data_IF_215323186610
#
_entry.id   IF_215323186610
#
_cell.length_a   1.000
_cell.length_b   1.000
_cell.length_c   1.000
_cell.angle_alpha   90.00
_cell.angle_beta   90.00
_cell.angle_gamma   90.00
#
_symmetry.space_group_name_H-M   'P 1'
#
loop_
_entity.id
_entity.type
_entity.pdbx_description
1 polymer ?
#
# COMPACT_ATOMS: atom_id res chain seq x y z
N UNK A 1 15.20 -30.52 -14.24
CA UNK A 1 14.78 -28.86 -13.52
C UNK A 1 15.03 -27.91 -14.44
N UNK A 2 16.23 -27.83 -14.56
CA UNK A 2 16.52 -27.15 -16.34
C UNK A 2 15.71 -26.84 -16.99
N UNK A 3 14.97 -27.96 -17.89
CA UNK A 3 14.12 -27.96 -18.76
C UNK A 3 12.83 -26.71 -18.07
N UNK A 4 12.79 -26.32 -17.27
CA UNK A 4 11.45 -25.61 -16.33
C UNK A 4 12.27 -23.93 -17.10
N UNK A 5 13.14 -23.67 -16.68
CA UNK A 5 13.77 -22.51 -16.48
C UNK A 5 13.87 -22.36 -17.95
N UNK A 6 14.47 -23.66 -19.10
CA UNK A 6 14.69 -22.97 -20.67
C UNK A 6 13.20 -22.88 -21.41
N UNK A 7 12.31 -23.72 -20.74
CA UNK A 7 10.59 -23.50 -21.20
C UNK A 7 10.37 -21.98 -21.14
N UNK A 8 10.53 -21.51 -19.90
CA UNK A 8 10.18 -19.97 -19.65
C UNK A 8 11.03 -18.85 -20.19
N UNK A 9 12.00 -19.02 -20.65
CA UNK A 9 12.68 -18.33 -21.53
C UNK A 9 11.90 -17.99 -22.26
N UNK A 10 11.13 -18.65 -23.20
CA UNK A 10 10.33 -18.68 -24.77
C UNK A 10 10.86 -18.64 -26.00
N UNK A 11 12.19 -19.36 -25.97
CA UNK A 11 13.52 -19.44 -26.79
C UNK A 11 12.67 -19.58 -28.45
N UNK A 12 11.64 -20.48 -28.40
CA UNK A 12 11.15 -21.06 -29.75
C UNK A 12 9.93 -20.12 -29.88
N UNK A 13 9.36 -19.64 -31.21
CA UNK A 13 8.37 -18.93 -31.81
C UNK A 13 8.02 -19.85 -33.10
N UNK A 14 6.61 -19.96 -33.46
CA UNK A 14 5.57 -19.93 -32.33
C UNK A 14 5.41 -20.22 -31.04
N UNK A 15 4.87 -19.13 -29.84
CA UNK A 15 4.46 -19.55 -28.39
C UNK A 15 3.60 -20.43 -28.52
N UNK A 16 3.33 -21.73 -28.85
CA UNK A 16 2.03 -22.70 -29.19
C UNK A 16 1.54 -23.13 -28.30
N UNK A 17 0.00 -24.04 -27.80
CA UNK A 17 -0.02 -24.88 -26.56
C UNK A 17 1.20 -25.81 -26.33
N UNK A 18 2.28 -25.91 -26.99
CA UNK A 18 3.08 -27.40 -26.48
C UNK A 18 4.00 -26.82 -25.86
N UNK A 19 3.93 -25.47 -25.31
CA UNK A 19 4.37 -24.89 -24.21
C UNK A 19 3.82 -25.01 -22.36
N UNK A 20 2.32 -25.20 -22.82
CA UNK A 20 1.27 -25.90 -21.97
C UNK A 20 1.68 -27.13 -21.18
N UNK A 21 1.33 -27.83 -22.42
CA UNK A 21 1.39 -28.91 -22.49
C UNK A 21 3.08 -29.98 -21.79
N UNK A 22 3.93 -28.99 -22.23
CA UNK A 22 5.40 -29.37 -21.33
C UNK A 22 5.24 -28.91 -19.85
N UNK A 23 4.62 -27.49 -19.69
CA UNK A 23 4.70 -26.83 -18.62
C UNK A 23 4.20 -27.91 -17.58
N UNK A 24 2.75 -27.79 -18.17
CA UNK A 24 1.84 -28.87 -16.78
C UNK A 24 2.93 -30.05 -16.51
N UNK A 25 3.80 -30.66 -17.34
CA UNK A 25 4.32 -31.94 -17.16
C UNK A 25 5.35 -32.26 -16.11
N UNK A 26 6.35 -30.83 -16.23
CA UNK A 26 7.12 -30.24 -15.78
C UNK A 26 6.26 -30.04 -13.63
N UNK A 27 5.19 -29.30 -13.94
CA UNK A 27 4.49 -29.40 -12.65
C UNK A 27 3.72 -30.32 -11.89
N UNK A 28 3.48 -31.06 -13.19
CA UNK A 28 2.97 -32.49 -12.51
C UNK A 28 3.80 -33.40 -11.82
N UNK A 29 5.48 -33.23 -12.47
CA UNK A 29 6.66 -33.85 -12.21
C UNK A 29 6.84 -33.71 -10.82
N UNK A 30 6.61 -32.56 -10.09
CA UNK A 30 6.83 -32.14 -8.57
C UNK A 30 8.42 -31.00 -9.00
N UNK A 31 8.09 -30.48 -9.70
CA UNK A 31 8.89 -29.56 -9.95
C UNK A 31 8.41 -28.30 -9.15
N UNK A 32 9.22 -27.44 -8.24
CA UNK A 32 7.90 -26.29 -7.72
C UNK A 32 8.34 -24.81 -8.40
N UNK A 33 7.17 -24.17 -8.92
CA UNK A 33 7.12 -23.19 -9.57
C UNK A 33 8.02 -22.03 -9.16
N UNK A 34 8.49 -22.42 -7.47
CA UNK A 34 9.42 -21.55 -6.89
C UNK A 34 10.97 -21.56 -7.58
N UNK A 35 11.12 -22.66 -7.96
CA UNK A 35 12.62 -23.30 -7.67
C UNK A 35 13.45 -22.42 -8.89
N UNK A 36 14.60 -21.68 -8.20
CA UNK A 36 15.22 -20.93 -8.95
C UNK A 36 16.29 -21.61 -9.76
N UNK A 37 16.97 -20.72 -10.58
CA UNK A 37 18.31 -20.86 -11.44
C UNK A 37 19.54 -21.25 -11.07
N UNK A 38 19.71 -20.29 -9.42
CA UNK A 38 20.99 -20.35 -9.27
C UNK A 38 20.72 -21.66 -8.07
N UNK A 39 19.45 -22.37 -7.56
CA UNK A 39 19.46 -23.76 -7.06
C UNK A 39 19.42 -24.66 -7.95
N UNK A 40 19.11 -24.56 -9.46
CA UNK A 40 19.62 -25.60 -10.83
C UNK A 40 21.09 -25.30 -11.01
N UNK A 41 22.02 -24.36 -10.97
CA UNK A 41 22.96 -24.67 -11.17
C UNK A 41 24.62 -24.47 -9.92
N UNK A 42 23.78 -24.91 -8.91
CA UNK A 42 24.75 -25.60 -7.75
C UNK A 42 25.80 -24.25 -7.22
N UNK A 43 25.36 -22.91 -7.09
CA UNK A 43 25.82 -21.62 -6.94
C UNK A 43 25.44 -21.04 -5.35
N UNK A 44 25.94 -21.21 -4.53
CA UNK A 44 25.70 -20.64 -3.25
C UNK A 44 25.68 -19.14 -3.38
N UNK A 45 24.72 -18.82 -4.08
CA UNK A 45 24.06 -16.86 -3.44
C UNK A 45 22.92 -17.25 -2.80
N UNK A 46 22.49 -15.76 -1.83
CA UNK A 46 21.31 -15.62 -2.01
C UNK A 46 20.47 -15.31 -2.90
N UNK A 47 20.00 -16.02 -4.30
CA UNK A 47 19.28 -15.88 -5.18
C UNK A 47 17.89 -16.50 -5.76
N UNK A 48 17.34 -15.60 -5.81
CA UNK A 48 15.85 -15.91 -6.29
C UNK A 48 15.28 -15.66 -7.38
N UNK A 49 16.20 -15.80 -8.05
CA UNK A 49 15.36 -15.40 -9.59
C UNK A 49 14.27 -17.11 -10.37
N UNK A 50 13.33 -16.49 -9.64
CA UNK A 50 12.09 -17.95 -10.30
C UNK A 50 11.68 -18.09 -11.73
N UNK A 51 10.86 -19.24 -11.76
CA UNK A 51 10.78 -19.10 -13.69
C UNK A 51 9.44 -18.34 -14.37
N UNK A 52 8.98 -17.49 -13.23
CA UNK A 52 7.87 -16.57 -13.28
C UNK A 52 8.63 -15.54 -13.61
N UNK A 53 10.01 -15.13 -13.34
CA UNK A 53 10.73 -13.88 -13.50
C UNK A 53 11.44 -13.85 -15.43
N UNK A 54 11.52 -14.92 -15.27
CA UNK A 54 12.31 -15.66 -16.40
C UNK A 54 11.56 -15.66 -17.76
N UNK A 55 9.79 -16.07 -17.23
CA UNK A 55 8.96 -15.99 -18.09
C UNK A 55 8.68 -13.95 -18.36
N UNK A 56 8.53 -13.37 -17.46
CA UNK A 56 8.47 -11.59 -17.64
C UNK A 56 9.23 -11.58 -18.44
N UNK A 57 10.38 -11.66 -18.42
CA UNK A 57 11.59 -10.88 -19.15
C UNK A 57 11.39 -11.38 -19.98
N UNK A 58 11.10 -12.50 -20.82
CA UNK A 58 11.51 -13.65 -21.90
C UNK A 58 10.09 -12.98 -22.66
N UNK A 59 8.98 -12.41 -22.30
CA UNK A 59 7.54 -12.52 -23.17
C UNK A 59 8.30 -11.31 -24.12
N UNK A 60 7.65 -11.48 -25.85
CA UNK A 60 8.27 -11.11 -26.97
C UNK A 60 7.18 -9.87 -27.17
N UNK A 61 7.83 -8.52 -27.23
CA UNK A 61 6.87 -7.43 -27.33
C UNK A 61 5.64 -7.45 -28.15
N UNK A 62 5.73 -8.36 -29.55
CA UNK A 62 5.30 -8.33 -30.55
C UNK A 62 4.06 -9.63 -30.66
N UNK A 63 3.59 -10.23 -29.77
CA UNK A 63 2.89 -11.68 -29.40
C UNK A 63 1.78 -11.48 -30.18
N UNK A 64 1.49 -12.38 -30.93
CA UNK A 64 0.21 -11.78 -31.79
C UNK A 64 -1.43 -12.65 -30.38
N UNK A 65 -2.28 -12.28 -31.08
CA UNK A 65 -3.57 -12.77 -30.03
C UNK A 65 -3.34 -14.38 -29.67
N UNK A 66 -2.80 -15.52 -30.77
CA UNK A 66 -2.91 -16.76 -30.06
C UNK A 66 -1.44 -16.97 -29.16
N UNK A 67 -0.14 -16.09 -29.35
CA UNK A 67 0.49 -16.66 -28.53
C UNK A 67 0.32 -15.73 -27.40
N UNK A 68 -0.37 -14.62 -27.30
CA UNK A 68 -0.54 -13.78 -26.11
C UNK A 68 -1.28 -14.80 -24.85
N UNK A 69 -2.84 -15.91 -25.47
CA UNK A 69 -3.37 -16.71 -24.81
C UNK A 69 -2.51 -17.73 -24.33
N UNK A 70 -1.69 -18.19 -24.76
CA UNK A 70 -0.37 -19.21 -24.33
C UNK A 70 0.08 -18.80 -23.24
N UNK A 71 0.56 -17.39 -23.43
CA UNK A 71 1.44 -16.72 -22.50
C UNK A 71 0.77 -16.70 -21.22
N UNK A 72 -0.57 -16.10 -21.31
CA UNK A 72 -1.43 -15.82 -20.33
C UNK A 72 -1.70 -17.29 -19.49
N UNK A 73 -1.98 -18.16 -19.64
CA UNK A 73 -2.40 -19.44 -19.76
C UNK A 73 -1.20 -20.35 -19.30
N UNK A 74 0.26 -20.01 -19.21
CA UNK A 74 1.28 -20.20 -18.60
C UNK A 74 1.66 -19.28 -17.58
N UNK A 75 1.46 -18.18 -17.34
CA UNK A 75 1.63 -17.73 -16.07
C UNK A 75 0.53 -18.00 -15.21
N UNK A 76 -0.99 -18.58 -15.50
CA UNK A 76 -1.91 -19.21 -14.81
C UNK A 76 -1.29 -20.21 -14.17
N UNK A 77 -0.71 -21.15 -14.91
CA UNK A 77 0.01 -22.59 -14.47
C UNK A 77 0.73 -22.32 -13.42
N UNK A 78 1.68 -21.28 -13.26
CA UNK A 78 2.64 -21.36 -12.65
C UNK A 78 1.97 -20.63 -11.47
N UNK A 79 0.63 -20.00 -11.33
CA UNK A 79 0.36 -19.48 -10.02
C UNK A 79 -0.40 -20.16 -9.02
N UNK A 80 -1.09 -21.45 -10.27
CA UNK A 80 -1.88 -22.60 -9.54
C UNK A 80 -0.54 -23.44 -8.84
N UNK A 81 0.77 -23.46 -9.14
CA UNK A 81 1.91 -24.35 -8.90
C UNK A 81 2.20 -23.06 -7.60
N UNK A 82 1.94 -22.13 -7.31
CA UNK A 82 2.79 -21.80 -6.42
C UNK A 82 4.20 -20.66 -6.16
N UNK A 83 3.89 -20.50 -7.36
CA UNK A 83 4.97 -19.11 -8.18
C UNK A 83 4.44 -17.67 -7.13
N UNK A 84 5.30 -17.74 -6.55
CA UNK A 84 5.88 -15.90 -5.80
C UNK A 84 5.42 -14.95 -6.29
N UNK A 85 4.33 -14.32 -6.37
CA UNK A 85 4.30 -12.81 -6.84
C UNK A 85 4.75 -11.79 -6.99
N UNK A 86 5.76 -11.71 -5.37
CA UNK A 86 6.57 -11.00 -4.66
C UNK A 86 7.94 -10.84 -4.21
N UNK A 87 8.13 -11.96 -4.75
CA UNK A 87 10.09 -12.73 -4.54
C UNK A 87 10.30 -11.93 -5.89
N UNK A 88 11.61 -11.09 -5.53
CA UNK A 88 12.39 -10.21 -6.29
C UNK A 88 13.78 -11.07 -6.13
N UNK A 89 13.77 -10.90 -7.73
CA UNK A 89 15.17 -11.22 -8.46
C UNK A 89 16.95 -11.05 -7.84
N UNK A 90 17.46 -11.28 -8.77
CA UNK A 90 19.13 -11.01 -8.41
C UNK A 90 19.42 -9.26 -8.91
N UNK A 91 18.24 -8.41 -9.40
CA UNK A 91 18.20 -7.61 -9.82
C UNK A 91 17.08 -6.43 -8.58
N UNK A 92 16.67 -6.84 -7.56
CA UNK A 92 15.90 -6.82 -6.94
C UNK A 92 14.26 -6.74 -7.57
N UNK A 93 13.86 -7.09 -8.33
CA UNK A 93 12.87 -6.82 -9.19
C UNK A 93 11.66 -7.98 -8.96
N UNK A 94 10.57 -7.87 -8.71
CA UNK A 94 9.42 -8.69 -8.59
C UNK A 94 9.19 -9.28 -10.15
N UNK A 95 7.94 -10.35 -10.31
CA UNK A 95 7.77 -10.23 -11.72
C UNK A 95 7.31 -9.14 -12.75
N UNK A 96 6.39 -8.51 -11.55
CA UNK A 96 5.41 -7.20 -11.88
C UNK A 96 6.51 -6.04 -12.66
N UNK A 97 7.48 -6.00 -11.64
CA UNK A 97 8.51 -4.89 -11.79
C UNK A 97 9.18 -5.19 -13.27
N UNK A 98 9.62 -6.48 -13.60
CA UNK A 98 10.08 -6.96 -14.54
C UNK A 98 9.44 -6.35 -16.10
N UNK A 99 7.75 -6.47 -15.64
CA UNK A 99 6.70 -6.30 -16.78
C UNK A 99 6.73 -5.04 -16.84
N UNK A 100 6.42 -3.90 -15.78
CA UNK A 100 7.07 -2.35 -15.74
C UNK A 100 8.14 -1.68 -16.70
N UNK A 101 9.07 -2.60 -16.15
CA UNK A 101 10.73 -1.82 -16.73
C UNK A 101 10.37 -2.20 -18.14
N UNK A 102 9.84 -3.16 -18.60
CA UNK A 102 9.66 -3.47 -20.42
C UNK A 102 8.56 -2.98 -20.90
N UNK A 103 7.52 -1.99 -20.14
CA UNK A 103 6.95 -1.61 -21.03
C UNK A 103 5.47 -2.72 -21.43
N UNK A 104 5.34 -3.64 -20.72
CA UNK A 104 4.65 -4.78 -20.91
C UNK A 104 3.39 -4.65 -20.12
N UNK A 105 3.56 -4.11 -18.72
CA UNK A 105 1.84 -4.03 -18.47
C UNK A 105 1.18 -3.11 -18.82
N UNK A 106 1.80 -2.29 -20.14
CA UNK A 106 1.11 -1.00 -21.04
C UNK A 106 0.32 -2.32 -22.32
N UNK A 107 1.41 -2.95 -22.62
CA UNK A 107 1.17 -3.45 -23.89
C UNK A 107 0.40 -4.88 -23.55
N UNK A 108 0.59 -5.53 -22.50
CA UNK A 108 0.05 -6.51 -22.32
C UNK A 108 -0.66 -6.65 -21.09
N UNK A 109 -1.92 -5.47 -20.66
CA UNK A 109 -2.51 -5.76 -19.52
C UNK A 109 -2.89 -6.36 -18.90
N UNK A 110 -3.52 -7.49 -19.55
CA UNK A 110 -3.79 -9.10 -19.00
C UNK A 110 -3.15 -9.93 -18.59
N UNK A 111 -2.09 -9.72 -18.90
CA UNK A 111 -0.71 -10.61 -18.07
C UNK A 111 -0.16 -9.96 -16.89
N UNK A 112 -0.03 -8.65 -16.85
CA UNK A 112 0.02 -8.07 -15.46
C UNK A 112 -0.78 -8.03 -14.40
N UNK A 113 -2.38 -7.81 -15.24
CA UNK A 113 -3.30 -8.10 -13.93
C UNK A 113 -3.11 -9.06 -13.41
N UNK A 114 -3.07 -10.15 -13.75
CA UNK A 114 -2.56 -11.75 -13.28
C UNK A 114 -1.78 -11.46 -11.75
N UNK A 115 -0.69 -10.78 -12.11
CA UNK A 115 0.32 -10.60 -11.25
C UNK A 115 -0.14 -10.00 -9.93
N UNK A 116 -0.58 -8.90 -10.52
CA UNK A 116 -1.59 -8.25 -9.03
C UNK A 116 -2.96 -8.99 -8.42
N UNK A 117 -3.61 -9.20 -9.31
CA UNK A 117 -4.09 -10.20 -8.73
C UNK A 117 -4.28 -11.41 -7.70
N UNK A 118 -3.09 -11.89 -8.20
CA UNK A 118 -2.44 -13.03 -7.36
C UNK A 118 -1.84 -12.69 -6.33
N UNK A 119 -1.66 -10.93 -6.26
CA UNK A 119 -1.15 -10.38 -5.13
C UNK A 119 -2.41 -9.96 -4.26
N UNK A 120 -2.63 -9.31 -4.60
CA UNK A 120 -4.48 -9.38 -3.92
C UNK A 120 -5.03 -10.81 -3.31
N UNK A 121 -5.34 -11.55 -4.00
CA UNK A 121 -5.56 -13.24 -3.63
C UNK A 121 -4.36 -13.86 -2.35
N UNK A 122 -3.30 -13.26 -2.52
CA UNK A 122 -2.24 -14.07 -1.68
C UNK A 122 -2.62 -13.23 0.21
N UNK A 123 -3.00 -11.82 0.09
CA UNK A 123 -2.96 -10.56 0.87
C UNK A 123 -4.47 -11.68 1.26
N UNK A 124 -5.31 -11.25 0.66
CA UNK A 124 -6.88 -11.63 1.27
C UNK A 124 -6.87 -13.04 2.21
N UNK A 125 -6.08 -13.99 1.48
CA UNK A 125 -5.40 -15.30 1.91
C UNK A 125 -5.17 -15.16 3.64
N UNK A 126 -3.99 -14.66 3.21
CA UNK A 126 -3.21 -14.61 4.74
C UNK A 126 -3.60 -13.52 6.19
N UNK A 127 -4.54 -13.13 5.14
CA UNK A 127 -5.48 -12.26 6.15
C UNK A 127 -6.23 -12.88 6.93
N UNK A 128 -7.25 -14.09 6.18
CA UNK A 128 -8.10 -15.03 6.27
C UNK A 128 -7.65 -15.80 7.74
N UNK A 129 -6.12 -16.62 6.89
CA UNK A 129 -5.07 -17.10 8.11
C UNK A 129 -4.95 -16.77 9.16
N UNK A 130 -4.68 -15.31 9.43
CA UNK A 130 -4.45 -14.66 10.42
C UNK A 130 -5.32 -14.73 11.44
N UNK A 131 -6.54 -14.37 11.00
CA UNK A 131 -7.89 -14.47 11.83
C UNK A 131 -8.19 -15.80 12.63
N UNK A 132 -7.85 -16.78 11.78
CA UNK A 132 -7.97 -18.28 12.22
C UNK A 132 -6.37 -18.80 13.26
N UNK A 133 -5.30 -17.76 13.45
CA UNK A 133 -4.60 -18.38 14.25
C UNK A 133 -3.20 -19.72 13.41
N UNK A 134 -3.84 -19.55 12.44
CA UNK A 134 -3.06 -20.30 11.47
C UNK A 134 -1.53 -19.36 10.93
N UNK A 135 -1.06 -18.34 11.30
CA UNK A 135 -0.08 -16.99 10.97
C UNK A 135 0.99 -16.83 11.93
N UNK A 136 1.00 -17.92 13.08
CA UNK A 136 2.06 -17.48 14.23
C UNK A 136 3.12 -18.36 13.71
N UNK A 137 3.49 -18.25 12.91
CA UNK A 137 4.81 -18.95 12.29
C UNK A 137 5.77 -17.37 11.55
N UNK A 138 4.63 -16.71 10.99
CA UNK A 138 5.55 -15.63 10.76
C UNK A 138 5.95 -14.33 11.64
N UNK A 139 5.96 -14.34 12.69
CA UNK A 139 6.22 -13.43 13.79
C UNK A 139 7.62 -13.18 14.22
N UNK A 140 7.99 -12.05 13.06
CA UNK A 140 9.81 -11.49 12.84
C UNK A 140 9.74 -11.00 14.61
N UNK A 141 11.49 -10.95 14.92
CA UNK A 141 11.55 -9.87 16.24
C UNK A 141 11.20 -9.07 16.40
N UNK A 142 10.90 -8.33 17.32
CA UNK A 142 10.72 -7.15 17.89
C UNK A 142 11.04 -6.14 17.10
N UNK A 143 10.15 -5.36 15.95
CA UNK A 143 10.87 -4.69 14.90
C UNK A 143 10.54 -3.09 15.69
N UNK A 144 12.44 -2.56 16.11
CA UNK A 144 12.70 -1.05 16.52
C UNK A 144 12.70 -0.29 15.32
N UNK A 145 12.37 -0.64 13.96
CA UNK A 145 12.41 0.84 13.04
C UNK A 145 11.30 1.90 12.70
N UNK A 146 11.80 2.67 13.60
CA UNK A 146 10.63 3.78 13.80
C UNK A 146 9.84 4.07 12.67
N UNK A 147 9.79 3.87 11.28
CA UNK A 147 9.16 3.41 10.18
C UNK A 147 7.76 2.18 10.31
N UNK A 148 7.86 1.43 10.53
CA UNK A 148 7.66 -0.06 10.74
C UNK A 148 6.60 -0.13 12.05
N UNK A 149 7.28 0.57 13.46
CA UNK A 149 6.88 0.54 14.98
C UNK A 149 6.54 1.32 15.23
N UNK A 150 4.81 1.54 15.58
CA UNK A 150 4.43 3.20 16.14
C UNK A 150 4.94 3.48 17.17
N UNK A 151 5.38 2.78 18.19
CA UNK A 151 6.17 3.00 19.91
C UNK A 151 7.00 3.38 19.68
N UNK A 152 7.97 3.14 18.78
CA UNK A 152 9.92 3.39 18.01
C UNK A 152 9.41 4.60 17.71
N UNK A 153 8.50 4.86 16.42
CA UNK A 153 8.29 6.06 16.48
C UNK A 153 7.78 7.27 17.65
N UNK A 154 6.92 7.16 17.94
CA UNK A 154 6.60 7.94 18.94
C UNK A 154 7.64 8.26 20.38
N UNK A 155 8.40 7.26 20.68
CA UNK A 155 10.06 7.34 21.07
C UNK A 155 11.04 8.55 20.21
N UNK A 156 11.30 8.29 19.46
CA UNK A 156 12.18 8.61 18.39
C UNK A 156 11.82 9.92 18.66
N UNK A 157 13.10 11.01 18.11
CA UNK A 157 13.17 12.76 18.30
C UNK A 157 12.80 12.84 16.72
N UNK A 158 11.63 13.91 16.63
CA UNK A 158 12.22 14.37 14.92
C UNK A 158 12.48 16.16 15.37
N UNK A 159 13.04 16.17 14.19
CA UNK A 159 13.69 17.41 13.57
C UNK A 159 12.87 17.94 12.45
N UNK A 160 12.27 19.10 12.67
CA UNK A 160 11.70 20.70 12.09
C UNK A 160 12.93 20.85 11.00
N UNK A 161 12.85 20.64 9.55
CA UNK A 161 13.92 21.29 9.09
C UNK A 161 13.32 21.90 7.31
N UNK A 162 14.47 22.58 6.72
CA UNK A 162 14.00 23.77 5.63
C UNK A 162 11.78 23.46 5.47
N UNK A 163 12.29 22.50 4.88
CA UNK A 163 11.63 21.83 3.93
C UNK A 163 10.92 20.32 4.14
N UNK A 164 11.20 20.14 5.88
CA UNK A 164 10.89 18.60 5.83
C UNK A 164 10.38 18.29 7.71
N UNK A 165 9.87 17.62 7.74
CA UNK A 165 9.83 16.81 9.08
C UNK A 165 10.43 15.46 9.23
N UNK A 166 11.37 14.90 9.99
CA UNK A 166 12.02 13.82 9.83
C UNK A 166 12.24 13.48 11.20
N UNK A 167 12.54 12.07 11.19
CA UNK A 167 13.43 11.55 12.34
C UNK A 167 14.87 12.01 12.65
N UNK A 168 14.95 11.95 13.91
CA UNK A 168 16.33 13.11 13.80
C UNK A 168 17.46 12.05 13.76
N UNK A 169 17.40 11.10 14.35
CA UNK A 169 18.66 10.08 13.76
C UNK A 169 18.57 9.24 12.51
N UNK A 170 17.21 8.56 12.24
CA UNK A 170 17.55 7.87 11.17
C UNK A 170 16.97 8.56 9.97
N UNK A 171 16.63 10.28 9.54
CA UNK A 171 16.57 10.73 8.61
C UNK A 171 15.66 10.46 7.82
N UNK A 172 14.22 9.69 8.66
CA UNK A 172 13.35 8.99 7.42
C UNK A 172 12.15 9.89 7.66
N UNK A 173 11.62 10.33 6.22
CA UNK A 173 10.62 11.18 5.77
C UNK A 173 9.30 10.94 6.29
N UNK A 174 9.13 11.71 7.92
CA UNK A 174 7.53 12.03 8.11
C UNK A 174 6.51 12.62 7.67
N UNK A 175 7.33 13.85 6.84
CA UNK A 175 6.64 14.99 6.11
C UNK A 175 7.48 15.84 5.45
N UNK A 176 6.85 15.85 4.20
CA UNK A 176 7.97 16.79 3.61
C UNK A 176 6.78 17.66 2.67
N UNK A 177 7.47 18.97 2.43
CA UNK A 177 6.60 20.39 1.44
C UNK A 177 6.69 19.60 0.16
N UNK A 178 7.23 19.11 -0.65
CA UNK A 178 6.57 18.85 -1.75
C UNK A 178 5.18 17.96 -2.13
N UNK A 179 4.91 17.52 -1.32
CA UNK A 179 3.18 17.16 -1.61
C UNK A 179 2.33 18.24 -1.62
N UNK A 180 2.57 19.18 -0.83
CA UNK A 180 1.45 20.34 -0.93
C UNK A 180 0.79 20.68 -1.82
N UNK A 181 0.61 19.82 -3.33
CA UNK A 181 -0.17 19.56 -4.33
C UNK A 181 -0.91 18.72 -3.94
N UNK A 182 -1.04 17.58 -3.18
CA UNK A 182 -1.60 16.36 -2.93
C UNK A 182 -2.64 16.82 -1.76
N UNK A 183 -1.32 17.11 -0.80
CA UNK A 183 -2.37 17.72 0.52
C UNK A 183 -3.78 18.86 0.23
N UNK A 184 -3.66 19.41 -1.19
CA UNK A 184 -4.31 20.43 -1.67
C UNK A 184 -5.69 19.79 -2.09
N UNK A 185 -5.07 18.97 -2.80
CA UNK A 185 -6.32 18.26 -3.71
C UNK A 185 -6.93 17.16 -2.54
N UNK A 186 -6.18 16.92 -1.08
CA UNK A 186 -7.02 16.08 0.16
C UNK A 186 -7.57 16.99 0.83
N UNK A 187 -7.45 18.67 1.32
CA UNK A 187 -8.01 19.37 1.79
C UNK A 187 -9.43 20.02 0.56
N UNK A 188 -9.61 19.98 -0.45
CA UNK A 188 -9.86 19.77 -1.27
C UNK A 188 -11.76 19.11 -1.37
N UNK A 189 -11.38 17.76 -1.48
CA UNK A 189 -12.07 16.60 -1.42
C UNK A 189 -12.81 16.80 -0.24
N UNK A 190 -12.07 16.68 0.74
CA UNK A 190 -12.62 16.73 2.29
C UNK A 190 -14.00 17.76 2.18
N UNK A 191 -14.37 18.37 1.67
CA UNK A 191 -15.31 19.61 1.55
C UNK A 191 -16.59 19.32 0.32
N UNK A 192 -16.33 18.87 -0.61
CA UNK A 192 -17.12 18.49 -1.67
C UNK A 192 -18.44 18.21 -1.54
N UNK A 193 -18.97 17.67 -0.32
CA UNK A 193 -19.85 16.99 0.41
C UNK A 193 -20.27 17.92 1.12
N UNK A 194 -20.15 19.31 1.70
CA UNK A 194 -20.31 20.32 2.66
C UNK A 194 -20.47 21.67 1.98
N UNK A 195 -20.69 21.86 0.52
CA UNK A 195 -20.88 22.71 0.04
C UNK A 195 -21.91 23.41 0.41
N UNK A 196 -23.40 22.75 0.41
CA UNK A 196 -24.42 23.80 1.28
C UNK A 196 -24.71 23.77 2.48
N UNK A 197 -24.05 23.14 3.07
CA UNK A 197 -23.68 23.19 4.88
C UNK A 197 -23.54 24.10 5.55
N UNK A 198 -24.46 24.71 6.45
CA UNK A 198 -23.91 26.41 7.07
C UNK A 198 -22.66 25.75 8.07
N UNK A 199 -22.72 24.43 8.73
CA UNK A 199 -22.13 24.58 9.90
C UNK A 199 -20.94 23.30 9.19
N UNK A 200 -20.22 23.18 9.19
CA UNK A 200 -18.81 22.10 8.23
C UNK A 200 -18.03 21.99 9.56
N UNK A 201 -17.70 20.96 10.36
CA UNK A 201 -17.32 19.95 11.25
C UNK A 201 -16.04 19.19 10.15
N UNK A 202 -14.86 19.59 10.07
CA UNK A 202 -13.55 18.39 9.70
C UNK A 202 -12.78 18.11 10.47
N UNK A 203 -11.95 16.83 10.31
CA UNK A 203 -11.32 16.17 11.02
C UNK A 203 -10.21 15.77 9.96
N UNK A 204 -8.61 16.20 10.89
CA UNK A 204 -7.38 15.68 10.53
C UNK A 204 -6.61 14.89 11.18
N UNK A 205 -6.26 13.81 10.89
CA UNK A 205 -5.78 12.59 11.81
C UNK A 205 -3.93 12.41 11.15
N UNK A 206 -3.46 13.03 11.57
CA UNK A 206 -1.73 13.80 11.76
C UNK A 206 -1.70 14.92 10.97
N UNK A 207 -1.03 15.65 11.85
CA UNK A 207 -1.01 16.77 11.66
C UNK A 207 0.66 17.01 11.27
N UNK A 208 1.27 16.43 10.92
CA UNK A 208 3.03 16.65 10.43
C UNK A 208 3.61 18.12 10.46
N UNK A 209 3.80 18.30 9.44
CA UNK A 209 3.94 19.85 9.30
C UNK A 209 2.57 20.78 8.99
N UNK A 210 1.62 20.88 9.65
CA UNK A 210 0.23 21.34 9.48
C UNK A 210 -0.16 22.22 8.25
N UNK A 211 0.67 21.49 7.10
CA UNK A 211 0.31 21.92 5.37
C UNK A 211 -1.59 22.11 5.14
N UNK A 212 -2.04 20.34 4.86
CA UNK A 212 -3.05 20.74 5.35
C UNK A 212 -3.96 21.43 5.72
N UNK A 213 -3.64 21.01 7.54
CA UNK A 213 -4.29 22.22 8.29
C UNK A 213 -5.04 23.72 8.18
N UNK A 214 -3.39 24.00 7.49
CA UNK A 214 -3.57 25.48 6.76
C UNK A 214 -4.29 26.17 5.89
N UNK A 215 -4.86 24.84 5.19
CA UNK A 215 -5.48 25.02 3.62
C UNK A 215 -7.00 24.83 4.32
N UNK A 216 -7.14 23.92 5.19
CA UNK A 216 -8.51 23.73 5.73
C UNK A 216 -8.60 25.06 6.36
N UNK A 217 -8.22 25.30 7.30
CA UNK A 217 -8.32 26.95 8.51
C UNK A 217 -8.61 27.79 6.62
N UNK A 218 -7.87 27.64 5.58
CA UNK A 218 -8.27 28.63 4.78
C UNK A 218 -10.30 28.87 3.69
N UNK A 219 -10.41 27.75 4.08
CA UNK A 219 -11.84 27.35 3.92
C UNK A 219 -12.83 27.61 5.09
N UNK A 220 -12.35 28.37 6.05
CA UNK A 220 -13.00 28.58 7.47
C UNK A 220 -14.06 27.29 7.89
N UNK A 221 -13.83 26.34 8.11
CA UNK A 221 -14.36 25.55 9.30
C UNK A 221 -15.27 26.30 10.39
N UNK A 222 -16.37 25.68 10.59
CA UNK A 222 -17.32 25.90 11.84
C UNK A 222 -15.98 25.07 12.79
N UNK A 223 -15.94 24.20 13.29
CA UNK A 223 -15.18 23.24 13.48
C UNK A 223 -13.78 22.33 12.75
N UNK A 224 -12.96 22.56 13.34
CA UNK A 224 -11.45 21.51 12.84
C UNK A 224 -10.99 20.64 14.13
N UNK A 225 -11.07 19.52 13.91
CA UNK A 225 -10.61 18.77 14.85
C UNK A 225 -8.88 18.40 14.12
N UNK A 226 -7.88 17.88 15.21
CA UNK A 226 -6.97 17.78 15.06
C UNK A 226 -6.36 16.55 15.65
N UNK A 227 -6.20 15.66 15.25
CA UNK A 227 -5.41 14.18 16.16
C UNK A 227 -4.00 13.95 15.69
N UNK A 228 -3.68 14.18 16.57
CA UNK A 228 -1.95 14.33 16.50
C UNK A 228 -1.08 13.37 18.09
N UNK A 229 -0.34 12.54 17.37
CA UNK A 229 0.19 11.36 18.75
C UNK A 229 1.84 12.12 19.04
N UNK A 230 2.08 12.57 17.94
CA UNK A 230 3.61 12.87 18.26
C UNK A 230 4.27 13.94 19.41
N UNK A 231 4.89 13.67 20.17
CA UNK A 231 5.23 15.01 21.76
C UNK A 231 5.97 16.11 20.51
N UNK A 232 7.38 16.12 19.56
CA UNK A 232 7.66 16.65 19.09
C UNK A 232 6.64 18.17 18.67
N UNK A 233 5.51 17.03 17.47
CA UNK A 233 4.80 17.71 16.66
C UNK A 233 3.52 18.21 17.58
N UNK A 234 2.98 17.51 18.71
CA UNK A 234 2.25 18.46 19.68
C UNK A 234 2.99 19.95 19.95
N UNK A 235 4.55 19.76 20.53
CA UNK A 235 5.14 21.00 21.31
C UNK A 235 5.59 22.02 20.60
N UNK A 236 5.47 21.99 19.26
CA UNK A 236 5.31 22.04 17.48
C UNK A 236 4.27 23.63 17.62
N UNK A 237 3.55 22.35 17.65
CA UNK A 237 1.67 23.16 17.04
C UNK A 237 1.43 23.82 18.38
N UNK A 238 1.66 23.64 19.96
CA UNK A 238 1.38 24.67 20.70
C UNK A 238 2.06 25.92 20.52
N UNK A 239 3.03 25.78 20.36
CA UNK A 239 4.35 27.02 19.85
C UNK A 239 3.53 28.12 18.79
N UNK A 240 3.15 27.45 17.92
CA UNK A 240 3.01 27.72 16.95
C UNK A 240 0.96 28.38 17.16
N UNK A 241 0.78 28.49 18.38
CA UNK A 241 -1.01 28.69 18.61
C UNK A 241 -1.55 27.95 17.85
N UNK A 242 -1.78 26.73 17.50
CA UNK A 242 -2.71 26.04 17.17
C UNK A 242 -3.72 25.95 18.45
N UNK A 243 -3.20 25.94 19.48
CA UNK A 243 -4.33 24.80 20.83
C UNK A 243 -5.07 26.58 20.96
N UNK A 244 -4.50 27.34 20.67
CA UNK A 244 -5.21 29.13 20.66
C UNK A 244 -6.22 29.28 19.91
N UNK A 245 -6.33 28.77 18.68
CA UNK A 245 -7.50 29.02 17.48
C UNK A 245 -9.05 28.68 18.39
N UNK A 246 -9.82 29.37 18.16
CA UNK A 246 -11.15 29.26 18.52
C UNK A 246 -12.15 28.00 18.18
N UNK A 247 -11.68 27.94 16.68
CA UNK A 247 -12.54 26.76 15.87
C UNK A 247 -11.76 25.49 15.56
N UNK A 248 -10.86 25.44 16.24
CA UNK A 248 -9.34 24.43 16.54
C UNK A 248 -9.92 23.17 17.40
N UNK A 249 -10.01 22.07 18.08
CA UNK A 249 -9.62 20.73 18.34
C UNK A 249 -8.46 20.44 18.37
N UNK A 250 -7.62 20.29 19.21
CA UNK A 250 -6.36 19.82 18.89
C UNK A 250 -6.58 18.16 20.13
N UNK A 251 -6.34 16.81 19.43
CA UNK A 251 -6.85 16.11 20.49
C UNK A 251 -5.55 15.50 20.28
N UNK A 252 -4.16 15.63 21.22
CA UNK A 252 -3.25 14.65 22.25
C UNK A 252 -3.34 13.32 22.33
N UNK A 253 -2.64 12.71 21.38
CA UNK A 253 -2.45 11.23 21.29
C UNK A 253 -2.80 10.93 20.24
N UNK A 254 -2.72 9.28 20.30
CA UNK A 254 -2.93 8.63 18.83
C UNK A 254 -4.34 8.74 18.76
N UNK A 255 -4.60 8.26 17.18
CA UNK A 255 -6.37 8.30 17.09
C UNK A 255 -7.12 7.51 17.32
N UNK A 256 -6.41 6.39 17.31
CA UNK A 256 -7.45 4.64 18.23
C UNK A 256 -7.56 5.34 19.49
N UNK A 257 -6.91 6.29 20.29
CA UNK A 257 -7.49 6.56 22.11
C UNK A 257 -8.34 7.52 21.50
N UNK A 258 -8.64 8.26 20.75
CA UNK A 258 -9.07 9.92 20.52
C UNK A 258 -10.26 9.88 19.65
N UNK A 259 -10.55 8.94 18.74
CA UNK A 259 -11.73 8.92 17.90
C UNK A 259 -13.21 8.43 18.49
N UNK A 260 -13.09 7.48 19.68
CA UNK A 260 -14.23 7.14 20.55
C UNK A 260 -14.46 8.16 21.38
N UNK A 261 -13.70 9.54 21.97
CA UNK A 261 -14.07 10.11 22.24
C UNK A 261 -15.39 10.94 21.37
N UNK A 262 -15.01 11.69 20.34
CA UNK A 262 -15.83 12.21 19.19
C UNK A 262 -16.92 11.25 19.01
N UNK A 263 -17.08 10.25 18.66
CA UNK A 263 -18.19 9.41 19.45
C UNK A 263 -19.03 9.82 20.34
N UNK A 264 -18.75 9.44 21.62
CA UNK A 264 -19.29 9.95 23.00
C UNK A 264 -20.15 10.93 22.71
N UNK A 265 -19.08 12.00 22.09
CA UNK A 265 -19.66 13.62 22.04
C UNK A 265 -20.46 13.51 21.13
N UNK A 266 -21.04 12.42 20.50
CA UNK A 266 -22.08 12.72 19.31
C UNK A 266 -21.39 13.76 18.16
N UNK A 267 -20.08 13.49 17.80
CA UNK A 267 -19.56 14.04 16.79
C UNK A 267 -20.40 14.06 15.43
N UNK A 268 -20.06 14.74 14.17
CA UNK A 268 -20.93 14.41 12.88
C UNK A 268 -19.72 15.20 12.27
N UNK A 269 -19.06 14.16 11.17
CA UNK A 269 -18.21 15.14 10.37
C UNK A 269 -18.54 15.26 8.91
N UNK A 270 -18.50 16.36 8.56
CA UNK A 270 -18.39 16.74 6.67
C UNK A 270 -17.43 16.37 6.04
N UNK A 271 -15.87 16.27 7.20
CA UNK A 271 -14.36 15.77 6.37
C UNK A 271 -13.84 15.16 7.07
N UNK A 272 -13.06 14.07 6.39
CA UNK A 272 -11.89 13.43 7.36
C UNK A 272 -10.86 13.19 6.29
N UNK A 273 -9.49 13.80 6.79
CA UNK A 273 -8.31 13.28 6.30
C UNK A 273 -7.71 12.23 7.10
N UNK A 274 -7.04 11.53 6.31
CA UNK A 274 -6.39 10.61 7.48
C UNK A 274 -4.50 10.43 6.46
N UNK A 275 -3.55 10.80 7.40
CA UNK A 275 -2.35 10.69 6.77
C UNK A 275 -1.60 10.50 8.00
N UNK A 276 -0.77 9.72 8.38
CA UNK A 276 -0.11 8.99 9.55
C UNK A 276 0.97 8.63 9.06
N UNK A 277 1.78 8.92 9.81
CA UNK A 277 3.53 7.59 10.19
C UNK A 277 3.73 6.98 10.88
N UNK A 278 4.23 5.51 10.43
CA UNK A 278 4.31 4.21 11.13
C UNK A 278 3.05 3.72 11.37
N UNK A 279 2.02 3.40 10.56
CA UNK A 279 1.14 2.94 10.66
C UNK A 279 1.47 1.59 9.70
N UNK A 280 -0.20 0.47 10.11
CA UNK A 280 0.02 -0.65 9.07
C UNK A 280 -1.24 -0.35 8.38
N UNK A 281 -1.67 -1.32 7.70
CA UNK A 281 -2.64 -1.34 6.64
C UNK A 281 -3.80 -2.18 7.40
N UNK A 282 -3.25 -2.91 8.53
CA UNK A 282 -4.85 -3.64 10.05
C UNK A 282 -5.03 -2.14 10.47
N UNK A 283 -4.14 -1.27 10.99
CA UNK A 283 -4.78 0.22 11.68
C UNK A 283 -6.20 1.13 10.44
N UNK A 284 -5.59 0.86 9.19
CA UNK A 284 -6.80 2.18 8.35
C UNK A 284 -7.60 0.60 8.16
N UNK A 285 -7.84 -0.59 8.36
CA UNK A 285 -8.92 -1.40 8.34
C UNK A 285 -9.89 -0.83 9.44
N UNK A 286 -9.12 -0.92 10.22
CA UNK A 286 -9.45 -0.44 12.08
C UNK A 286 -10.41 1.15 12.12
N UNK A 287 -9.49 1.80 11.05
CA UNK A 287 -10.27 3.45 10.89
C UNK A 287 -11.63 3.68 9.88
N UNK A 288 -11.82 2.54 9.14
CA UNK A 288 -13.13 2.51 8.58
C UNK A 288 -14.05 2.37 9.13
N UNK A 289 -13.85 1.44 10.43
CA UNK A 289 -15.16 1.31 11.35
C UNK A 289 -15.55 3.20 12.10
N UNK A 290 -14.38 3.80 11.96
CA UNK A 290 -14.67 5.34 12.61
C UNK A 290 -15.23 6.19 11.68
N UNK A 291 -14.73 5.98 10.57
CA UNK A 291 -15.12 6.54 9.21
C UNK A 291 -16.55 6.77 8.84
N UNK A 292 -17.31 5.75 8.92
CA UNK A 292 -18.36 4.92 9.17
C UNK A 292 -18.98 5.78 10.04
N UNK A 293 -18.98 5.63 11.17
CA UNK A 293 -19.57 5.98 12.44
C UNK A 293 -19.36 7.58 12.41
N UNK A 294 -18.60 8.51 12.58
CA UNK A 294 -18.45 9.95 11.96
C UNK A 294 -18.81 10.65 11.21
N UNK A 295 -18.79 9.70 10.11
CA UNK A 295 -18.76 10.70 8.62
C UNK A 295 -20.13 10.89 8.35
N UNK A 296 -20.77 12.03 7.81
CA UNK A 296 -22.63 12.42 7.94
C UNK A 296 -22.62 11.71 6.40
N UNK A 297 -23.65 11.45 6.06
CA UNK A 297 -24.57 10.84 4.82
C UNK A 297 -23.80 11.30 3.49
N UNK A 298 -23.26 12.55 3.64
CA UNK A 298 -22.63 12.87 2.18
C UNK A 298 -21.37 13.78 2.46
N UNK A 299 -21.02 13.17 3.49
CA UNK A 299 -19.29 13.79 4.09
C UNK A 299 -18.13 13.04 3.24
N UNK A 300 -17.33 13.43 3.03
CA UNK A 300 -16.20 12.62 2.36
C UNK A 300 -14.80 12.28 3.10
N UNK A 301 -14.96 11.12 3.09
CA UNK A 301 -12.64 10.88 3.86
C UNK A 301 -12.34 10.89 2.82
N UNK A 302 -10.79 11.46 2.57
CA UNK A 302 -9.99 11.16 1.93
C UNK A 302 -8.26 11.04 2.85
N UNK A 303 -7.44 10.47 2.33
CA UNK A 303 -6.77 9.88 2.85
C UNK A 303 -4.58 9.89 1.77
N UNK A 304 -4.05 10.11 2.39
CA UNK A 304 -2.56 9.81 1.55
C UNK A 304 -2.66 8.37 1.70
N UNK A 305 -2.24 8.18 0.33
CA UNK A 305 -2.46 6.98 -0.39
C UNK A 305 -1.04 6.43 -0.88
N UNK A 306 0.29 6.19 0.29
CA UNK A 306 1.42 5.46 0.50
C UNK A 306 1.08 4.00 0.18
N UNK A 307 0.10 3.51 0.44
CA UNK A 307 0.57 1.95 0.38
C UNK A 307 1.14 1.18 -0.16
N UNK A 308 2.43 0.70 0.05
CA UNK A 308 3.48 0.01 -0.62
C UNK A 308 3.96 0.61 -1.72
N UNK A 309 4.75 1.80 -1.84
CA UNK A 309 4.51 2.70 -2.64
C UNK A 309 6.66 2.29 -2.94
N UNK A 310 7.19 1.74 -2.03
CA UNK A 310 8.22 0.99 -2.15
C UNK A 310 8.58 0.65 -3.90
N UNK A 311 7.35 0.12 -4.22
CA UNK A 311 6.94 -1.23 -5.07
C UNK A 311 5.45 -0.79 -5.84
N UNK A 312 6.11 -0.36 -7.44
CA UNK A 312 5.19 0.08 -8.12
C UNK A 312 3.86 -1.37 -8.20
N UNK A 313 4.21 -2.44 -8.11
CA UNK A 313 3.12 -3.28 -8.06
C UNK A 313 2.28 -3.89 -6.91
N UNK A 314 3.11 -3.81 -5.99
CA UNK A 314 2.89 -3.75 -4.90
C UNK A 314 1.70 -2.79 -4.07
N UNK A 315 2.15 -1.11 -4.61
CA UNK A 315 0.70 -0.14 -4.84
C UNK A 315 -0.15 -0.47 -5.42
N UNK A 316 0.14 -1.17 -7.11
CA UNK A 316 -1.15 -1.79 -7.48
C UNK A 316 -2.19 -2.59 -6.68
N UNK A 317 -1.48 -3.43 -5.75
CA UNK A 317 -1.95 -4.58 -5.27
C UNK A 317 -3.05 -4.29 -4.27
N UNK A 318 -2.17 -3.05 -3.45
CA UNK A 318 -3.04 -2.50 -2.16
C UNK A 318 -4.25 -1.78 -2.99
N UNK A 319 -3.91 -0.64 -4.10
CA UNK A 319 -4.74 -0.11 -4.46
C UNK A 319 -6.17 -0.92 -4.67
N UNK A 320 -5.99 -2.10 -5.63
CA UNK A 320 -7.20 -3.20 -5.58
C UNK A 320 -7.53 -3.57 -4.19
N UNK A 321 -6.69 -3.70 -3.28
CA UNK A 321 -7.44 -4.71 -1.91
C UNK A 321 -7.80 -2.97 -1.50
N UNK A 322 -7.66 -2.26 -1.19
CA UNK A 322 -8.61 -0.87 -0.59
C UNK A 322 -10.08 -0.85 -1.18
N UNK A 323 -10.09 -1.09 -2.60
CA UNK A 323 -11.13 -0.31 -2.98
C UNK A 323 -12.15 -1.66 -2.87
N UNK A 324 -11.78 -3.02 -2.71
CA UNK A 324 -12.49 -3.95 -2.31
C UNK A 324 -12.78 -4.08 -0.69
N UNK A 325 -12.03 -3.50 0.41
CA UNK A 325 -12.40 -3.59 1.78
C UNK A 325 -13.03 -2.35 2.06
N UNK A 326 -13.29 -1.05 1.28
CA UNK A 326 -13.80 0.35 1.03
C UNK A 326 -15.73 -0.60 1.03
N UNK A 327 -15.39 -1.48 -0.53
CA UNK A 327 -17.35 -1.73 -0.47
C UNK A 327 -17.56 -2.61 0.57
N UNK A 328 -16.75 -3.08 1.06
CA UNK A 328 -17.32 -3.95 2.16
C UNK A 328 -17.70 -3.11 3.78
N UNK A 329 -16.87 -2.22 3.77
CA UNK A 329 -17.25 -1.33 4.81
C UNK A 329 -18.62 -0.54 4.49
N UNK A 330 -18.90 -0.61 3.39
CA UNK A 330 -20.15 0.23 2.85
C UNK A 330 -19.64 1.58 2.45
N UNK A 331 -18.40 1.98 2.06
CA UNK A 331 -18.08 3.72 2.20
C UNK A 331 -17.77 3.44 0.64
#
# INVERSE_FOLDING_TARGET
MTDLHELCNLRDRPITYTYLDRLTQLMNSGVPATYTVEEATSRALAATTTPLHLLCNAIPPDLDKSELAVVEEMVDILFEHGAGWSLTDANNETPGCILIRRDLARVFPSIYDRIVDAGVRAELLLRKMAEFGLADGFTSAEDVDPASNQQAYLDTKLEYVENALVTKDSRDAVMMDWEREIMQLGADSIFLGAQQDKDVSVLNIGFGMGIIDHMIQAKNPTKHYICEAHPDVLAKMQSDGWFDKPNVVVMPGRWQDNLSKLLNDNVVLDGIYYDTFSEHYSDMLDLFDYVVALLKPKGVCSFFNGLGADRQVVYHVYNKLIAIDLEQSNL
#
